data_IF_938751935624
#
_entry.id   IF_938751935624
#
_cell.length_a   1.000
_cell.length_b   1.000
_cell.length_c   1.000
_cell.angle_alpha   90.00
_cell.angle_beta   90.00
_cell.angle_gamma   90.00
#
_symmetry.space_group_name_H-M   'P 1'
#
loop_
_entity.id
_entity.type
_entity.pdbx_description
1 polymer ?
#
# COMPACT_ATOMS: atom_id res chain seq x y z
N UNK A 1 -10.72 -2.17 11.64
CA UNK A 1 -12.26 -2.31 11.06
C UNK A 1 -12.14 -3.84 9.77
N UNK A 2 -13.00 -3.88 9.39
CA UNK A 2 -12.86 -4.94 9.10
C UNK A 2 -14.27 -4.68 7.75
N UNK A 3 -14.27 -5.21 6.24
CA UNK A 3 -15.01 -5.20 5.30
C UNK A 3 -15.20 -6.66 4.37
N UNK A 4 -16.41 -7.24 4.54
CA UNK A 4 -16.91 -8.25 3.62
C UNK A 4 -17.42 -7.82 2.62
N UNK A 5 -17.55 -8.36 0.93
CA UNK A 5 -18.10 -7.66 0.10
C UNK A 5 -17.78 -6.60 -0.45
N UNK A 6 -18.84 -5.85 -1.33
CA UNK A 6 -18.56 -4.49 -2.04
C UNK A 6 -19.23 -3.43 -1.47
N UNK A 7 -19.41 -3.53 0.04
CA UNK A 7 -19.42 -2.22 0.95
C UNK A 7 -18.45 -1.59 0.94
N UNK A 8 -18.41 -0.51 1.53
CA UNK A 8 -17.64 0.42 1.59
C UNK A 8 -17.47 0.80 2.73
N UNK A 9 -16.24 1.65 3.73
CA UNK A 9 -16.11 2.58 5.18
C UNK A 9 -15.88 4.01 4.35
N UNK A 10 -16.62 4.62 5.00
CA UNK A 10 -16.02 6.00 4.47
C UNK A 10 -15.71 7.07 6.20
N UNK A 11 -15.02 7.86 6.33
CA UNK A 11 -14.93 8.80 7.58
C UNK A 11 -15.26 10.35 7.13
N UNK A 12 -15.75 10.95 7.84
CA UNK A 12 -16.12 12.57 7.06
C UNK A 12 -15.87 13.25 8.48
N UNK A 13 -15.19 14.51 8.65
CA UNK A 13 -15.46 15.36 9.51
C UNK A 13 -16.66 16.14 8.98
N UNK A 14 -17.89 16.76 9.99
CA UNK A 14 -19.08 17.69 9.65
C UNK A 14 -19.09 18.70 10.54
N UNK A 15 -18.86 20.12 10.22
CA UNK A 15 -18.60 20.96 11.38
C UNK A 15 -19.82 22.07 10.75
N UNK A 16 -20.30 23.10 11.35
CA UNK A 16 -20.93 24.18 11.05
C UNK A 16 -20.61 24.39 9.78
N UNK A 17 -19.27 24.38 8.92
CA UNK A 17 -18.82 25.15 8.06
C UNK A 17 -17.99 24.20 6.35
N UNK A 18 -18.43 22.94 6.85
CA UNK A 18 -18.06 21.94 5.99
C UNK A 18 -18.66 20.41 6.07
N UNK A 19 -18.62 19.83 5.32
CA UNK A 19 -18.98 18.72 5.44
C UNK A 19 -17.82 18.15 4.13
N UNK A 20 -16.82 17.30 5.03
CA UNK A 20 -15.72 16.76 4.23
C UNK A 20 -15.57 14.87 4.42
N UNK A 21 -15.40 14.21 3.17
CA UNK A 21 -15.21 13.29 2.96
C UNK A 21 -13.77 13.05 2.91
N UNK A 22 -13.09 12.47 4.50
CA UNK A 22 -11.42 12.65 4.71
C UNK A 22 -10.72 11.37 4.18
N UNK A 23 -11.74 10.11 3.69
CA UNK A 23 -11.36 8.95 3.85
C UNK A 23 -12.54 7.55 3.62
N UNK A 24 -12.12 7.06 2.64
CA UNK A 24 -13.47 6.34 2.22
C UNK A 24 -11.98 4.80 1.56
N UNK A 25 -12.59 4.07 2.55
CA UNK A 25 -12.57 2.51 1.60
C UNK A 25 -13.42 1.33 1.51
N UNK A 26 -13.33 0.41 0.17
CA UNK A 26 -14.14 -0.29 -0.29
C UNK A 26 -13.60 -1.85 0.31
N UNK A 27 -14.27 -2.72 0.06
CA UNK A 27 -14.47 -4.16 0.16
C UNK A 27 -13.98 -4.47 -1.10
N UNK A 28 -12.28 -5.41 -0.73
CA UNK A 28 -12.12 -6.17 -1.86
C UNK A 28 -12.71 -7.71 -2.04
N UNK A 29 -11.76 -8.03 -3.21
CA UNK A 29 -12.83 -9.72 -3.36
C UNK A 29 -11.34 -10.28 -2.41
N UNK A 30 -11.51 -11.00 -1.57
CA UNK A 30 -10.71 -11.86 -0.74
C UNK A 30 -9.84 -11.53 0.28
N UNK A 31 -10.55 -10.81 1.49
CA UNK A 31 -9.82 -10.58 2.49
C UNK A 31 -10.48 -11.04 3.52
N UNK A 32 -10.13 -12.10 5.01
CA UNK A 32 -10.69 -12.20 6.02
C UNK A 32 -9.83 -11.47 7.10
N UNK A 33 -9.08 -10.46 7.26
CA UNK A 33 -8.35 -9.45 8.54
C UNK A 33 -9.15 -7.87 8.76
N UNK A 34 -8.41 -7.47 10.20
CA UNK A 34 -8.82 -6.32 10.13
C UNK A 34 -7.87 -5.48 9.89
N UNK A 35 -8.68 -4.22 9.67
CA UNK A 35 -7.50 -3.29 9.03
C UNK A 35 -6.88 -2.52 10.04
N UNK A 36 -6.55 -1.48 10.73
CA UNK A 36 -6.87 -0.22 12.07
C UNK A 36 -6.10 0.51 9.93
N UNK A 37 -6.62 1.64 10.72
CA UNK A 37 -6.30 3.50 9.81
C UNK A 37 -6.22 4.39 10.63
N UNK A 38 -4.82 5.19 10.80
CA UNK A 38 -4.64 6.51 11.06
C UNK A 38 -5.01 7.75 9.95
N UNK A 39 -5.86 8.73 10.44
CA UNK A 39 -6.36 9.83 9.88
C UNK A 39 -5.76 11.02 10.76
N UNK A 40 -5.37 11.98 9.70
CA UNK A 40 -5.14 13.19 10.69
C UNK A 40 -6.19 14.13 10.45
N UNK A 41 -7.08 14.54 11.14
CA UNK A 41 -8.05 15.46 11.29
C UNK A 41 -7.76 16.37 11.41
N UNK A 42 -8.36 17.81 10.58
CA UNK A 42 -8.15 18.69 10.76
C UNK A 42 -9.43 19.89 10.40
N UNK A 43 -9.75 20.99 11.34
CA UNK A 43 -11.12 22.02 11.34
C UNK A 43 -10.60 22.80 12.60
N UNK A 44 -11.47 23.53 12.31
CA UNK A 44 -10.99 25.51 12.37
C UNK A 44 -12.16 25.17 13.13
N UNK A 45 -13.54 24.45 13.31
CA UNK A 45 -14.35 24.91 14.22
C UNK A 45 -14.88 23.62 14.79
N UNK A 46 -15.93 24.02 15.52
CA UNK A 46 -16.21 22.26 16.29
C UNK A 46 -17.14 21.65 15.39
N UNK A 47 -16.54 20.10 15.25
CA UNK A 47 -16.88 19.44 14.28
C UNK A 47 -17.21 17.75 15.03
N UNK A 48 -17.41 16.78 14.40
CA UNK A 48 -18.32 15.60 14.66
C UNK A 48 -17.11 14.69 13.10
N UNK A 49 -17.28 13.25 14.01
CA UNK A 49 -16.66 12.47 12.81
C UNK A 49 -18.02 11.38 12.96
N UNK A 50 -18.50 11.09 11.39
CA UNK A 50 -18.36 10.40 11.10
C UNK A 50 -18.26 9.07 10.61
N UNK A 51 -18.62 8.10 10.62
CA UNK A 51 -18.04 6.94 10.60
C UNK A 51 -19.50 6.32 9.28
N UNK A 52 -19.72 6.16 8.28
CA UNK A 52 -20.27 5.89 7.44
C UNK A 52 -20.19 4.75 6.44
N UNK A 53 -20.83 3.55 6.52
CA UNK A 53 -20.97 2.62 5.94
C UNK A 53 -22.18 2.68 4.63
N UNK A 54 -21.44 2.02 3.45
CA UNK A 54 -22.20 1.91 2.45
C UNK A 54 -22.67 0.73 2.01
N UNK A 55 -23.28 -0.22 2.00
CA UNK A 55 -24.01 -1.46 1.96
C UNK A 55 -24.74 -1.80 0.52
N UNK A 56 -24.42 -2.30 -0.44
CA UNK A 56 -25.35 -2.61 -1.41
C UNK A 56 -25.97 -3.84 -1.73
N UNK A 57 -25.25 -4.84 -1.08
CA UNK A 57 -25.72 -6.41 -0.92
C UNK A 57 -26.26 -6.57 0.27
N UNK A 58 -26.74 -7.80 1.00
CA UNK A 58 -27.46 -8.02 1.76
C UNK A 58 -25.87 -9.01 2.76
N UNK A 59 -24.99 -8.95 1.57
CA UNK A 59 -23.72 -10.11 2.22
C UNK A 59 -22.68 -9.53 2.64
N UNK A 60 -22.94 -8.05 2.43
CA UNK A 60 -21.96 -7.05 2.50
C UNK A 60 -21.79 -6.97 4.40
N UNK A 61 -20.39 -6.90 5.15
CA UNK A 61 -20.36 -6.99 6.49
C UNK A 61 -19.18 -6.37 6.39
N UNK A 62 -19.86 -5.31 7.53
CA UNK A 62 -18.86 -4.13 7.52
C UNK A 62 -18.30 -4.10 9.17
N UNK A 63 -17.56 -4.28 10.22
CA UNK A 63 -17.13 -4.63 11.33
C UNK A 63 -16.33 -3.28 11.55
N UNK A 64 -16.82 -2.87 12.79
CA UNK A 64 -15.98 -1.41 13.49
C UNK A 64 -15.41 -1.86 14.62
N UNK A 65 -13.80 -1.44 15.57
CA UNK A 65 -13.69 -1.96 16.69
C UNK A 65 -11.99 -1.18 16.89
N UNK A 66 -12.17 -0.90 18.29
CA UNK A 66 -11.56 0.18 18.74
C UNK A 66 -11.07 1.54 18.26
N UNK A 67 -12.14 2.41 18.81
CA UNK A 67 -12.16 4.01 18.15
C UNK A 67 -11.47 4.94 19.07
N UNK A 68 -10.22 5.39 18.58
CA UNK A 68 -9.81 6.27 19.48
C UNK A 68 -9.28 8.00 19.03
N UNK A 69 -8.92 8.86 19.45
CA UNK A 69 -8.71 9.84 19.30
C UNK A 69 -7.59 10.48 19.83
N UNK A 70 -6.37 10.92 19.57
CA UNK A 70 -5.00 11.67 20.34
C UNK A 70 -4.88 12.94 19.41
N UNK A 71 -4.75 13.59 20.29
CA UNK A 71 -4.35 15.07 20.04
C UNK A 71 -3.02 15.00 19.42
N UNK A 72 -2.98 16.24 18.38
CA UNK A 72 -1.70 15.86 17.33
C UNK A 72 -2.15 15.21 15.95
N UNK A 73 -1.17 15.64 14.86
CA UNK A 73 -1.48 14.87 14.08
C UNK A 73 -1.26 13.25 13.95
N UNK A 74 -1.71 12.57 13.54
CA UNK A 74 -1.41 11.13 13.39
C UNK A 74 0.15 10.97 12.39
N UNK A 75 1.10 9.96 13.00
CA UNK A 75 2.48 9.58 12.70
C UNK A 75 1.96 9.16 10.81
N UNK A 76 3.05 9.72 10.35
CA UNK A 76 2.92 8.92 8.65
C UNK A 76 2.56 7.54 8.87
N UNK A 77 1.34 7.51 7.99
CA UNK A 77 0.81 5.77 8.04
C UNK A 77 2.18 4.59 7.45
N UNK A 78 2.22 3.87 8.66
CA UNK A 78 3.29 2.44 8.00
C UNK A 78 2.83 1.56 7.16
N UNK A 79 1.26 1.88 7.10
CA UNK A 79 0.20 0.89 6.12
C UNK A 79 0.38 1.97 4.97
N UNK A 80 0.55 1.11 3.71
CA UNK A 80 0.35 2.25 2.35
C UNK A 80 -0.27 0.93 1.64
N UNK A 81 -1.23 1.60 0.71
CA UNK A 81 -1.95 0.42 -0.48
C UNK A 81 -1.25 1.50 -1.78
N UNK A 82 -0.85 2.73 -2.05
CA UNK A 82 -0.62 3.22 -3.06
C UNK A 82 -1.59 4.00 -3.81
N UNK A 83 -3.16 4.14 -3.17
CA UNK A 83 -4.33 4.61 -3.91
C UNK A 83 -4.26 6.03 -3.73
N UNK A 84 -3.49 6.42 -2.80
CA UNK A 84 -3.07 7.71 -2.81
C UNK A 84 -1.99 7.95 -4.08
N UNK A 85 -2.03 8.06 -5.22
CA UNK A 85 -1.31 8.64 -6.10
C UNK A 85 -0.03 9.84 -5.45
N UNK A 86 -0.66 10.62 -4.95
CA UNK A 86 0.03 11.82 -4.65
C UNK A 86 1.16 11.39 -3.58
N UNK A 87 0.90 10.68 -3.02
CA UNK A 87 1.97 11.11 -1.60
C UNK A 87 2.56 9.50 -1.08
N UNK A 88 2.67 8.73 -1.86
CA UNK A 88 2.93 6.90 -1.69
C UNK A 88 3.25 6.90 -0.70
N UNK A 89 2.19 7.10 0.68
CA UNK A 89 2.48 6.99 1.53
C UNK A 89 3.93 7.33 2.80
N UNK A 90 4.70 8.88 1.83
CA UNK A 90 6.19 8.74 1.94
C UNK A 90 7.28 7.71 1.66
N UNK A 91 6.75 6.87 0.83
CA UNK A 91 7.30 5.96 0.13
C UNK A 91 8.16 6.75 -1.33
N UNK A 92 9.41 6.27 -1.26
CA UNK A 92 10.59 7.03 -2.71
C UNK A 92 10.97 6.35 -3.07
N UNK A 93 11.32 7.00 -4.42
CA UNK A 93 13.01 6.17 -4.91
C UNK A 93 14.06 6.36 -4.53
N UNK A 94 14.55 5.31 -4.12
CA UNK A 94 16.17 6.25 -3.61
C UNK A 94 17.13 5.07 -4.48
N UNK A 95 18.31 6.19 -5.16
CA UNK A 95 19.36 5.94 -5.86
C UNK A 95 20.56 5.84 -5.56
N UNK A 96 20.82 4.80 -5.91
CA UNK A 96 22.22 4.23 -5.38
C UNK A 96 23.17 4.94 -6.47
N UNK A 97 22.85 4.98 -7.99
CA UNK A 97 24.03 5.50 -8.75
C UNK A 97 22.66 5.55 -10.03
N UNK A 98 23.37 6.06 -11.27
CA UNK A 98 22.96 6.69 -12.21
C UNK A 98 21.81 5.28 -12.63
N UNK A 99 22.62 4.30 -12.74
CA UNK A 99 21.70 2.77 -13.62
C UNK A 99 20.66 2.55 -12.50
N UNK A 100 20.59 3.33 -11.89
CA UNK A 100 19.26 2.54 -10.40
C UNK A 100 18.12 2.91 -10.82
N UNK A 101 17.05 2.06 -11.08
CA UNK A 101 15.69 2.30 -12.00
C UNK A 101 14.40 2.87 -10.82
N UNK A 102 13.76 3.51 -11.35
CA UNK A 102 12.81 3.80 -10.55
C UNK A 102 11.51 2.96 -10.79
N UNK A 103 10.80 2.66 -9.06
CA UNK A 103 9.77 2.21 -9.01
C UNK A 103 8.78 3.37 -9.78
N UNK A 104 7.79 2.80 -10.39
CA UNK A 104 6.50 3.57 -11.05
C UNK A 104 5.14 3.28 -10.38
N UNK A 105 4.49 4.11 -9.89
CA UNK A 105 2.56 3.63 -9.64
C UNK A 105 1.93 3.44 -10.86
N UNK A 106 0.94 2.56 -11.33
CA UNK A 106 0.46 1.95 -11.73
C UNK A 106 -0.72 1.26 -11.28
N UNK A 107 -1.88 1.15 -12.15
CA UNK A 107 -2.77 0.30 -12.08
C UNK A 107 -3.26 -0.69 -13.47
N UNK A 108 -4.01 -1.26 -13.27
CA UNK A 108 -5.07 -2.23 -14.04
C UNK A 108 -5.07 -1.90 -15.17
N UNK A 109 -6.11 -0.50 -14.98
CA UNK A 109 -6.93 -0.12 -15.90
C UNK A 109 -6.35 0.90 -16.88
N UNK A 110 -5.27 1.46 -16.62
CA UNK A 110 -4.18 2.23 -17.48
C UNK A 110 -3.50 1.75 -18.83
N UNK A 111 -3.27 0.15 -18.62
CA UNK A 111 -2.89 -0.90 -20.01
C UNK A 111 -1.08 -0.07 -19.56
N UNK A 112 -0.88 0.35 -18.70
CA UNK A 112 0.61 0.31 -18.57
C UNK A 112 1.09 -0.86 -18.26
N UNK A 113 0.43 -1.83 -17.57
CA UNK A 113 1.32 -3.16 -17.53
C UNK A 113 0.81 -4.48 -18.02
N UNK A 114 1.84 -5.07 -18.17
CA UNK A 114 0.47 -6.42 -18.74
C UNK A 114 -0.15 -7.38 -17.82
N UNK A 115 0.38 -7.10 -15.76
CA UNK A 115 0.30 -7.65 -15.09
C UNK A 115 0.68 -6.77 -13.72
N UNK A 116 0.27 -6.64 -13.13
CA UNK A 116 -1.00 -7.72 -12.46
C UNK A 116 -2.63 -6.47 -13.30
N UNK A 117 -3.78 -7.35 -13.91
CA UNK A 117 -4.81 -6.73 -13.90
C UNK A 117 -5.42 -5.99 -12.89
N UNK A 118 -5.19 -6.11 -12.02
CA UNK A 118 -6.18 -5.48 -10.72
C UNK A 118 -4.98 -5.22 -9.95
N UNK A 119 -5.18 -4.81 -9.08
CA UNK A 119 -4.47 -3.75 -7.24
C UNK A 119 -4.91 -4.95 -6.59
N UNK A 120 -3.94 -5.45 -5.81
CA UNK A 120 -4.34 -5.89 -4.53
C UNK A 120 -5.57 -5.40 -3.45
N UNK A 121 -5.17 -4.34 -3.01
CA UNK A 121 -5.90 -3.31 -2.07
C UNK A 121 -7.61 -3.70 -2.16
N UNK A 122 -7.83 -3.45 -3.53
CA UNK A 122 -9.69 -3.64 -3.99
C UNK A 122 -10.19 -4.95 -4.70
N UNK A 123 -8.83 -5.18 -5.09
CA UNK A 123 -8.78 -6.12 -6.05
C UNK A 123 -9.87 -6.24 -7.43
N UNK A 124 -9.30 -4.23 -7.92
CA UNK A 124 -9.98 -3.75 -9.16
C UNK A 124 -8.59 -3.50 -10.30
N UNK A 125 -9.12 -3.16 -11.27
CA UNK A 125 -8.29 -2.52 -12.07
C UNK A 125 -7.59 -0.86 -11.58
N UNK A 126 -8.67 -0.10 -10.98
CA UNK A 126 -8.82 1.09 -10.46
C UNK A 126 -7.88 1.22 -9.54
N UNK A 127 -7.82 0.16 -8.59
CA UNK A 127 -6.58 0.43 -7.58
C UNK A 127 -4.93 0.08 -8.06
N UNK A 128 -4.13 1.00 -7.28
CA UNK A 128 -3.19 0.96 -7.23
C UNK A 128 -1.80 0.35 -7.02
N UNK A 129 -0.69 0.46 -7.43
CA UNK A 129 0.05 -0.46 -6.93
C UNK A 129 1.84 0.01 -7.42
N UNK A 130 3.09 -0.21 -6.72
CA UNK A 130 4.45 0.50 -6.99
C UNK A 130 4.60 -1.20 -8.25
N UNK A 131 4.69 -0.38 -9.62
CA UNK A 131 5.42 -1.66 -10.34
C UNK A 131 7.07 -1.21 -10.90
N UNK A 132 7.72 -1.90 -11.13
CA UNK A 132 9.01 -1.87 -12.25
C UNK A 132 8.86 -1.97 -13.85
N UNK A 133 9.05 -1.30 -14.97
CA UNK A 133 8.73 -1.07 -16.26
C UNK A 133 10.18 -2.13 -16.21
N UNK A 134 10.09 -3.14 -16.61
CA UNK A 134 10.83 -3.92 -17.38
C UNK A 134 11.30 -4.04 -18.22
N UNK A 135 10.71 -3.62 -19.51
CA UNK A 135 10.74 -3.30 -20.97
C UNK A 135 12.01 -2.74 -21.48
N UNK A 136 12.25 -2.55 -20.47
CA UNK A 136 13.72 -1.54 -20.89
C UNK A 136 15.00 -3.32 -20.95
N UNK A 137 15.42 -3.55 -21.98
CA UNK A 137 16.55 -4.46 -22.41
C UNK A 137 18.05 -3.73 -21.56
N UNK A 138 18.10 -4.46 -20.04
CA UNK A 138 18.97 -4.16 -19.35
C UNK A 138 19.24 -5.56 -18.52
N UNK A 139 20.27 -6.19 -18.68
CA UNK A 139 20.50 -7.26 -17.43
C UNK A 139 20.87 -6.43 -16.32
N UNK A 140 20.62 -7.11 -15.04
CA UNK A 140 21.23 -6.77 -13.62
C UNK A 140 20.97 -4.85 -13.22
N UNK A 141 19.77 -4.63 -13.66
CA UNK A 141 19.45 -3.25 -12.90
C UNK A 141 18.87 -3.37 -11.78
N UNK A 142 19.03 -2.37 -10.68
CA UNK A 142 18.65 -2.36 -9.12
C UNK A 142 17.38 -1.78 -9.05
N UNK A 143 16.69 -1.65 -8.24
CA UNK A 143 15.18 -0.75 -8.14
C UNK A 143 15.07 -0.52 -6.47
N UNK A 144 15.42 0.50 -5.84
CA UNK A 144 14.86 0.51 -4.67
C UNK A 144 13.74 1.49 -4.19
N UNK A 145 12.78 0.77 -2.94
CA UNK A 145 11.79 1.95 -2.90
C UNK A 145 12.09 2.08 -1.42
N UNK A 146 12.25 2.90 -1.03
CA UNK A 146 12.49 3.81 0.48
C UNK A 146 11.55 3.95 1.45
N UNK A 147 11.00 3.81 2.27
CA UNK A 147 10.33 4.40 3.46
C UNK A 147 10.65 5.17 3.87
N UNK A 148 9.49 6.27 4.99
CA UNK A 148 10.04 6.99 5.95
C UNK A 148 10.96 6.49 6.75
N UNK A 149 11.68 7.34 7.82
CA UNK A 149 12.17 7.03 8.73
C UNK A 149 11.32 6.06 9.90
N UNK A 150 11.48 5.02 10.34
CA UNK A 150 10.52 4.19 11.55
C UNK A 150 11.03 4.26 12.39
N UNK A 151 10.87 4.41 13.83
CA UNK A 151 11.21 4.45 14.68
C UNK A 151 11.77 3.47 15.68
N UNK A 152 12.46 3.28 16.39
CA UNK A 152 13.02 2.28 16.80
C UNK A 152 12.52 1.34 17.60
N UNK A 153 12.52 0.09 17.25
CA UNK A 153 11.41 -1.05 18.07
C UNK A 153 12.11 -1.21 19.22
N UNK A 154 11.41 -2.04 20.39
CA UNK A 154 11.77 -2.60 21.46
C UNK A 154 12.67 -4.16 20.80
N UNK A 155 13.04 -4.69 21.70
CA UNK A 155 13.79 -6.01 21.17
C UNK A 155 13.21 -6.92 21.04
N UNK A 156 11.94 -6.90 20.69
CA UNK A 156 11.15 -8.04 20.11
C UNK A 156 10.70 -7.64 18.44
N UNK A 157 10.91 -6.36 18.36
CA UNK A 157 10.81 -6.13 16.76
C UNK A 157 9.37 -5.67 15.95
N UNK A 158 9.53 -5.02 15.00
CA UNK A 158 8.16 -4.78 14.39
C UNK A 158 7.92 -6.03 13.47
N UNK A 159 6.90 -6.45 12.96
CA UNK A 159 6.05 -7.26 11.69
C UNK A 159 6.28 -6.83 10.82
N UNK A 160 6.67 -7.09 9.82
CA UNK A 160 6.72 -6.11 8.02
C UNK A 160 5.62 -7.10 7.51
N UNK A 161 4.91 -6.89 6.65
CA UNK A 161 4.16 -7.49 5.89
C UNK A 161 3.76 -7.01 4.69
N UNK A 162 4.01 -8.10 3.30
CA UNK A 162 3.25 -6.99 2.58
C UNK A 162 2.87 -7.98 1.10
N UNK A 163 2.57 -7.78 0.10
CA UNK A 163 2.15 -8.27 -1.14
C UNK A 163 2.85 -7.73 -2.28
N UNK A 164 3.36 -8.93 -2.96
CA UNK A 164 4.29 -8.64 -3.98
C UNK A 164 3.32 -9.75 -4.95
N UNK A 165 3.75 -9.09 -6.57
CA UNK A 165 3.63 -10.04 -7.65
C UNK A 165 4.90 -10.04 -8.93
N UNK A 166 5.34 -11.14 -8.97
CA UNK A 166 6.19 -11.69 -9.91
C UNK A 166 5.66 -12.14 -11.22
N UNK A 167 6.06 -11.32 -12.41
CA UNK A 167 5.42 -11.39 -13.57
C UNK A 167 6.25 -11.50 -14.92
N UNK A 168 6.22 -12.54 -15.50
CA UNK A 168 7.43 -12.74 -16.70
C UNK A 168 6.15 -12.88 -18.40
N UNK A 169 6.12 -11.75 -18.84
CA UNK A 169 5.37 -11.29 -20.24
C UNK A 169 6.24 -12.93 -21.12
N UNK A 170 7.13 -13.38 -20.77
CA UNK A 170 7.92 -14.56 -21.55
C UNK A 170 8.13 -15.71 -20.72
N UNK A 171 7.43 -16.49 -21.34
CA UNK A 171 7.36 -18.37 -20.51
C UNK A 171 8.71 -18.95 -20.39
N UNK A 172 8.97 -18.94 -19.40
CA UNK A 172 10.48 -19.42 -18.41
C UNK A 172 11.37 -18.46 -18.63
N UNK A 173 11.49 -17.34 -18.84
CA UNK A 173 12.50 -16.15 -18.34
C UNK A 173 12.02 -15.64 -16.61
N UNK A 174 13.12 -15.81 -16.41
CA UNK A 174 13.48 -14.98 -14.86
C UNK A 174 13.18 -13.69 -15.04
N UNK A 175 11.92 -13.45 -13.90
CA UNK A 175 11.52 -11.84 -13.66
C UNK A 175 12.52 -11.22 -12.71
N UNK A 176 13.42 -11.79 -11.59
CA UNK A 176 14.71 -11.75 -10.77
C UNK A 176 14.30 -11.37 -9.65
N UNK A 177 14.63 -10.90 -8.85
CA UNK A 177 14.30 -11.25 -7.32
C UNK A 177 13.96 -10.11 -6.40
N UNK A 178 12.84 -9.99 -5.90
CA UNK A 178 12.60 -9.02 -4.71
C UNK A 178 13.22 -9.11 -3.29
N UNK A 179 13.78 -8.20 -2.84
CA UNK A 179 14.22 -8.36 -1.50
C UNK A 179 14.26 -7.05 -0.47
N UNK A 180 14.53 -7.26 0.79
CA UNK A 180 13.97 -6.29 1.72
C UNK A 180 15.36 -6.28 2.58
N UNK A 181 16.02 -5.40 2.76
CA UNK A 181 16.84 -4.44 3.63
C UNK A 181 16.50 -3.45 4.52
N UNK A 182 17.78 -3.39 5.56
CA UNK A 182 17.46 -2.11 6.40
C UNK A 182 18.43 -0.86 5.54
N UNK A 183 18.20 0.00 5.79
CA UNK A 183 19.25 1.32 5.52
C UNK A 183 19.35 1.94 7.14
N UNK A 184 20.56 1.95 7.73
CA UNK A 184 21.27 1.65 8.68
C UNK A 184 21.89 3.40 8.42
N UNK A 185 21.57 4.89 9.42
CA UNK A 185 22.03 5.97 9.00
C UNK A 185 21.53 6.67 7.41
N UNK A 186 20.71 6.05 6.93
CA UNK A 186 20.50 6.79 5.74
C UNK A 186 20.96 6.34 4.47
N UNK A 187 22.20 5.51 4.77
CA UNK A 187 23.11 5.32 3.74
C UNK A 187 24.05 4.24 3.68
N UNK A 188 23.50 3.25 4.85
CA UNK A 188 24.12 1.88 4.67
C UNK A 188 23.21 0.70 4.70
N UNK A 189 23.05 -0.09 3.52
CA UNK A 189 22.68 -1.08 3.19
C UNK A 189 22.80 -2.32 3.97
N UNK A 190 22.09 -2.95 4.56
CA UNK A 190 22.42 -4.35 5.58
C UNK A 190 22.07 -5.18 4.36
N UNK A 191 22.67 -6.37 4.95
CA UNK A 191 22.32 -7.56 4.12
C UNK A 191 20.73 -7.94 3.73
N UNK A 192 20.22 -8.91 2.91
CA UNK A 192 19.12 -9.36 2.70
C UNK A 192 18.21 -9.88 3.75
N UNK A 193 17.08 -9.37 4.33
CA UNK A 193 16.68 -9.81 5.95
C UNK A 193 15.62 -10.81 5.10
N UNK A 194 14.91 -10.43 4.00
CA UNK A 194 13.92 -11.29 3.04
C UNK A 194 14.30 -11.49 1.92
N UNK A 195 14.29 -12.06 1.87
CA UNK A 195 14.20 -12.63 -0.42
C UNK A 195 13.23 -13.44 -1.01
N UNK A 196 12.57 -13.12 -2.23
CA UNK A 196 11.97 -13.88 -3.15
C UNK A 196 12.65 -14.00 -4.57
N UNK A 197 12.59 -15.23 -5.17
CA UNK A 197 13.12 -15.24 -6.43
C UNK A 197 11.88 -15.88 -7.03
N UNK A 198 11.92 -15.52 -8.21
CA UNK A 198 10.63 -15.93 -9.47
C UNK A 198 10.55 -17.77 -9.74
N UNK A 199 9.62 -17.86 -9.12
CA UNK A 199 9.43 -19.60 -8.95
C UNK A 199 8.21 -19.89 -9.67
N UNK A 200 8.05 -19.38 -11.06
CA UNK A 200 6.96 -19.21 -12.03
C UNK A 200 5.29 -20.00 -11.62
N UNK A 201 5.26 -18.79 -10.15
CA UNK A 201 3.34 -18.75 -9.57
C UNK A 201 3.18 -17.36 -10.42
N UNK A 202 1.64 -17.77 -11.06
CA UNK A 202 1.50 -16.13 -11.31
C UNK A 202 0.37 -15.54 -10.20
N UNK A 203 -0.16 -14.61 -9.98
CA UNK A 203 -0.94 -13.88 -8.76
C UNK A 203 0.13 -13.48 -7.82
N UNK A 204 -1.10 -12.41 -6.73
CA UNK A 204 -0.25 -11.88 -6.11
C UNK A 204 0.23 -12.96 -5.22
N UNK A 205 1.21 -12.72 -3.94
CA UNK A 205 1.93 -13.72 -3.10
C UNK A 205 2.26 -12.95 -1.82
N UNK A 206 1.89 -13.58 -0.81
CA UNK A 206 2.65 -13.15 1.01
C UNK A 206 3.75 -12.77 1.57
N UNK A 207 4.38 -11.72 1.76
CA UNK A 207 5.72 -11.62 2.06
C UNK A 207 6.01 -11.59 3.75
#
# INVERSE_FOLDING_TARGET
>A
YFIIGKGSLEIAIISEQSNETVWRRGGGMNFLDWYIQHLSLFSVSEYQIWIISHTGNPEDEIKLDDVAIISGPCPASLTCSFDDETEACEWENFFTDSATLPWSIGSGSENITSAPAVDHSWGTAYGHYQFLNLQINQNNQLAYLRSQEISTTTPEGDCFQFWFYLYSVKSGEDVGELGVRLLANQTVMTERIWQHTFNGRDGWQYG
#
